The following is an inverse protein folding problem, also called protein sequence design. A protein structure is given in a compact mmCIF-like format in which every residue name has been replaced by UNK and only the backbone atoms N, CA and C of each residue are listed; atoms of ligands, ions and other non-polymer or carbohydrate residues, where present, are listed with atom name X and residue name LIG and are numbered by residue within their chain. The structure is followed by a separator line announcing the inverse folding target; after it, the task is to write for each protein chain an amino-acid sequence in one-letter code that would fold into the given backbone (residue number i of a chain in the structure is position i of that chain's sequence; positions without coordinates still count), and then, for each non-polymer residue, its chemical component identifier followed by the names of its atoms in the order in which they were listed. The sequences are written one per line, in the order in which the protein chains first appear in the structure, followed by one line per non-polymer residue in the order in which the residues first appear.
data_IF_162781873719
#
_entry.id   IF_162781873719
#
_cell.length_a   1.000
_cell.length_b   1.000
_cell.length_c   1.000
_cell.angle_alpha   90.00
_cell.angle_beta   90.00
_cell.angle_gamma   90.00
#
_symmetry.space_group_name_H-M   'P 1'
#
loop_
_entity.id
_entity.type
_entity.pdbx_description
1 polymer ?
#
# COMPACT_ATOMS: atom_id res chain seq x y z
N UNK A 1 12.71 -14.90 -3.26
CA UNK A 1 13.40 -13.40 -3.23
C UNK A 1 13.13 -13.03 -1.89
N UNK A 2 14.04 -12.97 -1.32
CA UNK A 2 14.65 -12.80 0.26
C UNK A 2 14.98 -11.59 0.57
N UNK A 3 15.06 -10.85 -0.82
CA UNK A 3 15.01 -9.34 -0.21
C UNK A 3 13.85 -8.44 -0.73
N UNK A 4 12.98 -8.83 -0.62
CA UNK A 4 11.77 -8.16 -1.48
C UNK A 4 11.64 -6.39 -0.58
N UNK A 5 11.59 -6.96 0.50
CA UNK A 5 11.35 -5.77 1.48
C UNK A 5 12.14 -4.58 1.17
N UNK A 6 13.59 -5.10 1.19
CA UNK A 6 14.68 -4.33 0.70
C UNK A 6 14.24 -3.41 -0.25
N UNK A 7 14.07 -4.62 -1.73
CA UNK A 7 13.80 -3.82 -3.02
C UNK A 7 12.37 -2.87 -2.70
N UNK A 8 11.54 -2.88 -1.91
CA UNK A 8 10.56 -2.23 -1.70
C UNK A 8 11.00 -0.97 -1.35
N UNK A 9 11.76 -1.17 0.23
CA UNK A 9 11.45 0.06 0.98
C UNK A 9 13.05 0.66 0.38
N UNK A 10 13.48 0.70 -0.51
CA UNK A 10 14.94 1.23 -1.36
C UNK A 10 14.23 2.83 -1.78
N UNK A 11 12.85 2.48 -2.53
CA UNK A 11 12.09 3.53 -2.92
C UNK A 11 11.18 3.43 -4.42
N UNK A 12 10.72 4.47 -4.71
CA UNK A 12 9.74 4.32 -6.05
C UNK A 12 10.24 3.36 -7.13
N UNK A 13 11.19 3.28 -7.34
CA UNK A 13 12.15 2.53 -8.13
C UNK A 13 11.82 0.62 -8.10
N UNK A 14 11.91 0.30 -6.56
CA UNK A 14 11.85 -1.17 -6.14
C UNK A 14 10.44 -0.87 -6.11
N UNK A 15 9.46 -0.62 -5.57
CA UNK A 15 7.69 -0.60 -5.82
C UNK A 15 7.58 -0.78 -7.34
N UNK A 16 8.04 -0.06 -7.88
CA UNK A 16 7.71 -0.13 -9.65
C UNK A 16 8.49 -1.71 -9.91
N UNK A 17 9.20 -2.20 -9.97
CA UNK A 17 10.01 -3.25 -10.10
C UNK A 17 8.64 -4.55 -9.28
N UNK A 18 8.91 -4.72 -8.34
CA UNK A 18 8.03 -5.08 -8.19
C UNK A 18 6.51 -5.47 -7.81
N UNK A 19 6.02 -4.00 -8.52
CA UNK A 19 4.83 -3.60 -8.74
C UNK A 19 5.11 -4.47 -10.28
N UNK A 20 5.64 -4.13 -11.03
CA UNK A 20 5.45 -5.59 -12.53
C UNK A 20 5.30 -6.15 -12.55
N UNK A 21 6.15 -6.71 -11.86
CA UNK A 21 6.33 -8.28 -11.06
C UNK A 21 4.94 -9.25 -10.89
N UNK A 22 4.40 -8.52 -9.71
CA UNK A 22 2.66 -9.32 -9.45
C UNK A 22 1.59 -8.60 -10.30
N UNK A 23 1.50 -7.05 -10.84
CA UNK A 23 0.72 -6.61 -11.49
C UNK A 23 1.35 -5.69 -12.43
N UNK A 24 1.59 -6.86 -13.63
CA UNK A 24 2.02 -5.93 -14.67
C UNK A 24 0.97 -5.28 -15.60
N UNK A 25 1.31 -4.22 -16.04
CA UNK A 25 0.03 -3.19 -16.59
C UNK A 25 -0.71 -2.89 -15.83
N UNK A 26 -0.56 -2.64 -14.46
CA UNK A 26 -1.40 -1.99 -13.29
C UNK A 26 -0.86 -0.44 -13.42
N UNK A 27 -2.39 0.51 -14.03
CA UNK A 27 -1.80 2.02 -14.60
C UNK A 27 -2.16 2.38 -12.98
N UNK A 28 -2.10 1.65 -11.98
CA UNK A 28 -2.31 2.57 -10.85
C UNK A 28 -1.32 2.35 -10.14
N UNK A 29 -0.33 1.72 -10.36
CA UNK A 29 1.08 1.44 -9.92
C UNK A 29 2.62 2.09 -11.19
N UNK A 30 2.13 1.89 -12.60
CA UNK A 30 2.86 2.11 -13.73
C UNK A 30 2.18 3.16 -14.35
N UNK A 31 2.65 4.42 -14.86
CA UNK A 31 2.23 5.01 -15.60
C UNK A 31 2.29 4.81 -17.43
N UNK A 32 0.75 4.91 -18.14
CA UNK A 32 0.74 4.59 -19.39
C UNK A 32 2.12 4.26 -20.27
N UNK A 33 3.10 5.05 -20.64
CA UNK A 33 4.34 5.28 -21.50
C UNK A 33 5.38 3.96 -20.60
N UNK A 34 5.11 3.84 -19.48
CA UNK A 34 6.32 3.02 -18.55
C UNK A 34 5.73 1.65 -19.02
N UNK A 35 4.39 1.31 -19.08
CA UNK A 35 3.71 0.21 -19.78
C UNK A 35 4.05 -0.16 -20.92
N UNK A 36 3.73 0.79 -21.75
CA UNK A 36 4.10 0.51 -23.51
C UNK A 36 5.42 0.01 -23.51
N UNK A 37 6.33 1.10 -22.97
CA UNK A 37 7.77 0.80 -23.12
C UNK A 37 8.17 -0.38 -22.52
N UNK A 38 7.71 -0.90 -21.48
CA UNK A 38 7.99 -2.49 -20.88
C UNK A 38 7.74 -3.42 -21.63
N UNK A 39 6.10 -3.33 -22.50
CA UNK A 39 5.78 -3.94 -23.16
C UNK A 39 6.36 -4.54 -25.07
N UNK A 40 6.82 -2.95 -25.04
CA UNK A 40 7.92 -2.94 -26.37
C UNK A 40 9.03 -3.60 -26.25
N UNK A 41 9.75 -4.00 -25.06
CA UNK A 41 10.70 -5.19 -24.82
C UNK A 41 10.27 -6.65 -24.72
N UNK A 42 8.70 -7.18 -24.71
CA UNK A 42 8.22 -8.38 -24.56
C UNK A 42 8.19 -8.70 -26.25
N UNK A 43 8.22 -7.98 -27.15
CA UNK A 43 7.76 -7.89 -28.50
C UNK A 43 8.57 -9.21 -29.29
N UNK A 44 9.32 -8.90 -29.08
CA UNK A 44 10.46 -9.86 -29.61
C UNK A 44 10.83 -11.52 -28.97
N UNK A 45 10.43 -11.24 -27.73
CA UNK A 45 10.58 -12.40 -27.07
C UNK A 45 9.97 -14.16 -27.40
N UNK A 46 10.85 -14.68 -27.24
CA UNK A 46 9.66 -16.40 -28.25
C UNK A 46 8.92 -16.74 -27.31
N UNK A 47 9.01 -16.71 -25.83
CA UNK A 47 7.84 -17.17 -24.76
C UNK A 47 6.57 -16.64 -24.36
N UNK A 48 5.90 -16.75 -24.57
CA UNK A 48 4.75 -16.25 -24.79
C UNK A 48 4.91 -15.28 -23.43
N UNK A 49 3.52 -14.04 -23.77
CA UNK A 49 3.73 -12.90 -22.68
C UNK A 49 2.86 -13.26 -21.38
N UNK A 50 1.73 -13.92 -21.53
CA UNK A 50 0.73 -14.40 -20.49
C UNK A 50 1.25 -15.57 -19.36
N UNK A 51 2.01 -16.37 -20.30
CA UNK A 51 3.08 -17.94 -19.68
C UNK A 51 4.11 -17.32 -18.97
N UNK A 52 4.67 -16.22 -18.83
CA UNK A 52 6.06 -15.69 -18.70
C UNK A 52 5.64 -15.25 -17.50
N UNK A 53 4.30 -14.19 -17.55
CA UNK A 53 3.63 -13.54 -16.16
C UNK A 53 3.49 -14.49 -14.83
N UNK A 54 3.18 -15.40 -15.43
CA UNK A 54 2.50 -16.76 -14.31
C UNK A 54 3.64 -17.10 -14.23
N UNK A 55 4.91 -17.59 -14.33
CA UNK A 55 5.71 -18.39 -14.08
C UNK A 55 6.46 -17.36 -13.06
N UNK A 56 6.49 -15.93 -13.29
CA UNK A 56 6.80 -15.02 -12.60
C UNK A 56 6.12 -14.33 -11.54
N UNK A 57 5.17 -14.45 -11.32
CA UNK A 57 4.40 -14.33 -9.96
C UNK A 57 4.39 -15.39 -9.46
N UNK A 58 4.39 -17.19 -10.16
CA UNK A 58 4.60 -18.33 -9.26
C UNK A 58 6.06 -18.10 -8.27
N UNK A 59 7.42 -18.04 -9.24
CA UNK A 59 8.43 -17.40 -8.46
C UNK A 59 8.42 -16.53 -7.54
N UNK A 60 7.34 -15.07 -7.38
CA UNK A 60 7.63 -14.09 -6.37
C UNK A 60 6.92 -14.41 -5.11
N UNK A 61 5.55 -15.14 -5.53
CA UNK A 61 4.28 -15.39 -5.05
C UNK A 61 5.04 -16.18 -3.43
N UNK A 62 5.46 -16.54 -2.98
CA UNK A 62 5.48 -17.67 -1.53
C UNK A 62 6.56 -16.55 -0.77
N UNK A 63 7.47 -15.98 -1.31
CA UNK A 63 8.32 -14.99 -0.72
C UNK A 63 7.54 -14.14 -0.24
N UNK A 64 6.68 -12.97 -0.98
CA UNK A 64 5.72 -12.18 -0.47
C UNK A 64 5.21 -12.67 0.27
N UNK A 65 4.35 -13.11 0.48
CA UNK A 65 3.27 -14.11 1.16
C UNK A 65 4.43 -14.16 2.97
N UNK A 66 5.38 -14.93 2.58
CA UNK A 66 6.10 -14.87 4.71
C UNK A 66 6.86 -14.06 4.57
N UNK A 67 7.01 -13.21 3.78
CA UNK A 67 7.26 -11.66 4.23
C UNK A 67 6.36 -10.55 4.90
N UNK A 68 5.54 -10.76 3.80
CA UNK A 68 3.98 -9.96 5.09
C UNK A 68 3.12 -10.55 5.94
N UNK A 69 3.21 -11.77 6.25
CA UNK A 69 3.15 -12.77 7.56
C UNK A 69 4.34 -12.40 8.71
N UNK A 70 5.39 -12.01 8.36
CA UNK A 70 6.39 -12.00 8.88
C UNK A 70 6.59 -10.48 9.43
N UNK A 71 6.34 -9.15 8.98
CA UNK A 71 5.90 -8.04 8.75
C UNK A 71 5.23 -7.15 8.21
N UNK A 72 3.72 -7.70 8.74
CA UNK A 72 2.79 -6.74 7.98
C UNK A 72 3.15 -5.15 8.34
N UNK A 73 3.38 -4.62 9.33
CA UNK A 73 3.58 -3.22 9.45
C UNK A 73 4.31 -2.21 8.34
N UNK A 74 5.32 -3.19 7.84
CA UNK A 74 6.13 -2.63 6.67
C UNK A 74 5.47 -2.62 5.11
N UNK A 75 4.18 -3.71 5.20
CA UNK A 75 3.65 -3.35 3.99
C UNK A 75 2.20 -2.90 3.91
N UNK A 76 2.26 -1.97 5.19
CA UNK A 76 1.30 -0.54 5.94
C UNK A 76 2.05 -0.03 6.05
N UNK A 77 3.23 0.43 5.87
CA UNK A 77 4.39 1.62 6.31
C UNK A 77 3.99 3.09 6.04
N UNK A 78 3.20 3.13 4.92
CA UNK A 78 3.17 4.50 4.48
C UNK A 78 2.23 3.81 2.86
N UNK A 79 1.45 5.04 2.16
CA UNK A 79 0.29 5.25 1.05
C UNK A 79 1.06 4.28 -0.14
N UNK A 80 1.80 4.85 -0.53
CA UNK A 80 2.79 3.97 -1.59
C UNK A 80 3.14 2.24 -1.64
N UNK A 81 3.70 2.16 -0.56
CA UNK A 81 3.58 0.68 -0.27
C UNK A 81 2.01 0.18 0.06
N UNK A 82 1.43 0.60 0.71
CA UNK A 82 0.02 0.20 0.84
C UNK A 82 -0.80 -0.20 -0.69
N UNK A 83 -0.35 0.72 -1.27
CA UNK A 83 -1.23 0.76 -2.54
C UNK A 83 -0.58 -0.60 -3.47
N UNK A 84 0.80 -0.57 -3.17
CA UNK A 84 1.72 -2.31 -3.97
C UNK A 84 0.97 -3.18 -3.32
N UNK A 85 0.69 -3.44 -2.38
CA UNK A 85 0.23 -4.06 -1.28
C UNK A 85 -0.85 -4.71 -1.94
N UNK A 86 -1.80 -3.48 -1.71
CA UNK A 86 -3.43 -3.39 -2.63
C UNK A 86 -3.43 -4.41 -3.81
N UNK A 87 -2.25 -3.51 -4.37
CA UNK A 87 -2.11 -4.67 -6.16
C UNK A 87 -2.28 -5.87 -6.10
N UNK A 88 -0.50 -6.32 -5.51
CA UNK A 88 -0.56 -7.12 -5.24
C UNK A 88 -1.67 -8.15 -4.53
N UNK A 89 -2.65 -8.26 -3.81
CA UNK A 89 -3.66 -8.81 -2.99
C UNK A 89 -4.67 -8.76 -3.97
N UNK A 90 -4.88 -8.18 -5.15
CA UNK A 90 -5.82 -8.36 -5.95
C UNK A 90 -5.19 -9.87 -7.01
N UNK A 91 -4.44 -10.28 -7.12
CA UNK A 91 -3.75 -11.25 -8.22
C UNK A 91 -3.59 -12.19 -7.10
N UNK A 92 -3.79 -12.42 -5.99
CA UNK A 92 -4.11 -13.67 -5.20
C UNK A 92 -5.11 -13.99 -5.09
N UNK A 93 -5.30 -15.70 -4.35
CA UNK A 93 -6.41 -16.55 -3.87
C UNK A 93 -6.03 -17.10 -2.98
N UNK A 94 -7.52 -17.76 -2.29
CA UNK A 94 -7.33 -19.03 -1.15
C UNK A 94 -7.14 -19.14 -0.19
N UNK A 95 -6.27 -19.95 0.58
CA UNK A 95 -6.06 -19.38 2.25
C UNK A 95 -4.70 -18.97 1.96
N UNK A 96 -3.90 -18.55 1.29
CA UNK A 96 -2.67 -17.78 1.14
C UNK A 96 -3.48 -16.19 1.12
N UNK A 97 -4.05 -15.93 0.43
CA UNK A 97 -4.49 -14.84 0.89
C UNK A 97 -5.50 -14.57 2.26
N UNK A 98 -6.69 -15.11 2.89
CA UNK A 98 -6.68 -15.56 3.71
C UNK A 98 -6.13 -14.98 5.17
N UNK A 99 -4.93 -15.51 5.22
CA UNK A 99 -4.06 -15.32 6.48
C UNK A 99 -3.46 -13.67 5.91
N UNK A 100 -3.31 -13.70 4.73
CA UNK A 100 -2.70 -12.08 4.54
C UNK A 100 -3.63 -11.05 4.69
N UNK A 101 -5.19 -10.99 4.45
CA UNK A 101 -6.18 -10.35 5.23
C UNK A 101 -6.01 -10.43 6.43
N UNK A 102 -6.02 -11.78 7.22
CA UNK A 102 -5.87 -11.56 9.13
C UNK A 102 -5.16 -10.85 9.65
N UNK A 103 -3.69 -11.19 8.81
CA UNK A 103 -2.55 -10.21 9.39
C UNK A 103 -2.56 -9.32 9.23
N UNK A 104 -2.84 -8.24 8.24
CA UNK A 104 -3.28 -7.11 7.57
C UNK A 104 -4.16 -5.97 8.64
N UNK A 105 -5.47 -7.26 8.45
CA UNK A 105 -6.76 -6.56 9.48
C UNK A 105 -5.87 -6.74 10.98
N UNK A 106 -5.09 -6.94 11.26
CA UNK A 106 -4.49 -6.58 12.84
C UNK A 106 -3.81 -5.50 12.85
N UNK A 107 -2.98 -5.15 12.03
CA UNK A 107 -2.39 -3.59 12.23
C UNK A 107 -3.09 -2.87 11.62
N UNK A 108 -4.39 -2.98 11.20
CA UNK A 108 -5.21 -1.88 10.55
C UNK A 108 -6.15 -1.65 12.04
N UNK A 109 -6.34 -2.57 12.73
CA UNK A 109 -7.77 -2.44 13.44
C UNK A 109 -6.60 -2.23 15.06
N UNK A 110 -5.72 -2.26 14.92
CA UNK A 110 -4.32 -1.65 16.06
C UNK A 110 -4.52 -0.24 16.18
N UNK A 111 -5.25 0.05 17.57
CA UNK A 111 -5.63 1.43 17.76
C UNK A 111 -4.27 2.62 18.22
N UNK A 112 -2.96 1.71 18.34
CA UNK A 112 -2.01 2.26 18.69
C UNK A 112 -0.80 2.30 17.61
N UNK A 113 -1.67 1.65 15.83
CA UNK A 113 -0.73 1.96 14.65
C UNK A 113 -0.73 3.24 13.83
N UNK A 114 0.28 3.69 13.94
CA UNK A 114 1.13 5.21 13.27
C UNK A 114 2.21 5.02 12.50
N UNK A 115 2.24 5.54 11.62
CA UNK A 115 3.01 5.94 10.14
C UNK A 115 3.65 7.46 10.37
N UNK A 116 4.51 7.89 9.71
CA UNK A 116 4.84 9.25 9.25
C UNK A 116 3.88 9.47 7.99
N UNK A 117 3.58 10.46 8.22
CA UNK A 117 2.75 11.66 6.81
C UNK A 117 3.46 11.41 5.65
N UNK A 118 4.55 11.46 5.57
CA UNK A 118 5.61 10.64 4.18
C UNK A 118 6.32 9.55 4.60
N UNK A 119 6.14 8.66 3.48
CA UNK A 119 6.78 7.79 3.80
C UNK A 119 8.32 7.68 3.72
N UNK A 120 9.01 6.97 4.27
CA UNK A 120 10.44 7.18 4.91
C UNK A 120 11.47 5.80 4.00
N UNK A 121 12.01 5.58 3.06
CA UNK A 121 12.98 4.92 2.41
C UNK A 121 13.67 4.86 3.57
N UNK A 122 14.29 3.23 3.31
CA UNK A 122 15.56 2.44 4.06
C UNK A 122 16.71 3.21 4.25
N UNK A 123 17.01 4.08 3.12
CA UNK A 123 18.02 5.03 2.71
C UNK A 123 17.79 6.27 4.30
N UNK A 124 16.73 6.25 4.74
CA UNK A 124 16.12 7.53 5.65
C UNK A 124 15.76 8.76 4.63
N UNK A 125 15.59 8.71 3.44
CA UNK A 125 14.85 9.66 2.71
C UNK A 125 13.75 9.90 2.74
N UNK A 126 12.83 10.59 2.56
CA UNK A 126 11.20 11.21 3.25
C UNK A 126 11.29 10.75 1.35
N UNK A 127 9.86 10.28 0.39
CA UNK A 127 9.18 10.49 -0.26
C UNK A 127 8.55 11.54 -0.23
N UNK A 128 9.21 12.80 -0.52
CA UNK A 128 8.85 14.17 -0.61
C UNK A 128 7.94 13.70 -2.36
N UNK A 129 7.30 15.15 -2.37
CA UNK A 129 7.10 15.32 -4.10
C UNK A 129 8.04 16.07 -4.53
N UNK A 130 9.28 16.03 -4.24
CA UNK A 130 10.73 16.64 -4.71
C UNK A 130 10.54 16.38 -6.35
N UNK A 131 9.45 16.34 -7.05
CA UNK A 131 9.72 16.75 -8.50
C UNK A 131 9.60 18.46 -8.64
N UNK A 132 11.04 18.76 -8.47
CA UNK A 132 10.91 20.47 -8.73
C UNK A 132 12.41 20.32 -8.37
N UNK A 133 13.61 19.58 -8.32
CA UNK A 133 14.74 20.51 -8.57
C UNK A 133 15.16 20.48 -10.04
N UNK A 134 14.92 20.85 -10.85
CA UNK A 134 15.84 20.88 -12.20
C UNK A 134 17.10 20.66 -11.92
N UNK A 135 18.09 19.58 -12.27
CA UNK A 135 19.48 18.86 -12.56
C UNK A 135 19.92 20.91 -13.06
N UNK A 136 20.85 21.24 -12.04
CA UNK A 136 22.02 22.69 -12.28
C UNK A 136 22.16 21.66 -13.73
N UNK A 137 22.01 22.66 -14.90
CA UNK A 137 22.66 21.89 -16.41
C UNK A 137 24.16 21.40 -16.10
N UNK A 138 24.52 20.42 -16.37
CA UNK A 138 25.83 19.32 -16.59
C UNK A 138 26.75 20.88 -17.84
N UNK A 139 27.60 21.60 -17.14
CA UNK A 139 28.29 22.60 -17.95
C UNK A 139 29.34 21.10 -19.04
N UNK A 140 29.30 21.66 -20.15
CA UNK A 140 29.97 20.75 -21.16
C UNK A 140 30.96 20.32 -21.17
N UNK A 141 31.11 18.82 -21.89
CA UNK A 141 32.57 18.38 -21.47
C UNK A 141 33.26 19.06 -22.54
N UNK A 142 34.64 19.93 -21.86
CA UNK A 142 36.13 20.40 -22.70
C UNK A 142 36.66 18.82 -23.26
N UNK A 143 36.65 18.86 -24.27
CA UNK A 143 37.78 17.93 -25.04
C UNK A 143 39.22 17.54 -24.42
N UNK A 144 39.77 16.21 -24.69
CA UNK A 144 40.99 15.85 -24.96
C UNK A 144 41.45 15.59 -23.87
N UNK A 145 42.17 14.50 -23.34
CA UNK A 145 43.41 14.17 -23.12
C UNK A 145 44.00 14.11 -21.95
N UNK A 146 44.26 13.04 -20.85
CA UNK A 146 45.30 12.53 -19.91
C UNK A 146 44.53 11.53 -19.27
N UNK A 147 45.29 10.62 -19.30
CA UNK A 147 44.91 9.36 -17.96
C UNK A 147 45.17 9.66 -16.66
N UNK A 148 44.25 9.85 -16.01
CA UNK A 148 43.66 10.01 -14.77
C UNK A 148 43.95 9.05 -14.19
N UNK A 149 44.92 8.63 -13.02
CA UNK A 149 44.62 7.60 -11.97
C UNK A 149 43.87 7.82 -11.37
N UNK A 150 42.75 6.75 -10.88
CA UNK A 150 41.60 6.47 -10.13
C UNK A 150 42.57 6.91 -8.56
N UNK A 151 42.20 8.06 -7.75
CA UNK A 151 42.48 7.88 -6.27
C UNK A 151 41.70 8.39 -5.74
N UNK A 152 41.44 7.15 -4.84
CA UNK A 152 40.06 6.85 -3.89
C UNK A 152 39.24 7.89 -3.72
N UNK A 153 38.01 7.34 -3.84
CA UNK A 153 37.21 8.32 -3.73
C UNK A 153 36.81 9.07 -2.24
N UNK A 154 37.65 10.31 -1.92
CA UNK A 154 36.76 10.90 -0.76
C UNK A 154 35.56 11.34 -0.64
N UNK A 155 35.00 10.79 0.67
CA UNK A 155 33.12 11.27 0.61
C UNK A 155 33.26 12.88 0.44
N UNK A 156 31.65 12.37 -0.18
CA UNK A 156 31.37 13.81 -1.23
C UNK A 156 31.39 15.01 -0.03
N UNK A 157 31.90 16.21 -0.44
CA UNK A 157 32.25 17.36 0.50
C UNK A 157 30.26 17.67 0.53
N UNK A 158 29.32 17.36 0.22
CA UNK A 158 27.81 17.68 0.69
C UNK A 158 27.54 16.36 0.86
N UNK A 159 27.77 15.40 1.67
CA UNK A 159 27.04 14.56 3.02
C UNK A 159 26.80 14.79 3.94
N UNK A 160 27.28 15.75 4.62
CA UNK A 160 27.24 16.57 5.84
C UNK A 160 26.30 17.44 5.39
N UNK A 161 25.65 18.34 4.84
CA UNK A 161 24.95 19.04 4.36
C UNK A 161 23.45 18.19 4.10
N UNK A 162 23.48 17.70 2.93
CA UNK A 162 22.62 16.20 2.79
C UNK A 162 21.97 15.71 4.25
N UNK A 163 22.88 14.88 4.98
CA UNK A 163 23.14 14.39 5.84
C UNK A 163 21.72 15.49 7.00
N UNK A 164 22.52 16.33 7.38
CA UNK A 164 21.62 17.53 8.42
C UNK A 164 19.99 17.84 7.62
N UNK A 165 19.97 17.90 6.64
CA UNK A 165 18.70 18.28 5.90
C UNK A 165 18.01 17.46 6.41
N UNK A 166 18.38 16.16 5.81
CA UNK A 166 17.38 14.54 5.92
C UNK A 166 16.88 14.87 7.48
N UNK A 167 18.05 14.97 8.64
CA UNK A 167 17.57 14.83 9.93
C UNK A 167 16.11 16.19 10.50
N UNK A 168 16.54 16.84 9.54
CA UNK A 168 15.63 18.13 9.82
C UNK A 168 14.34 17.61 9.22
N UNK A 169 14.28 17.52 8.05
CA UNK A 169 13.19 16.98 7.27
C UNK A 169 12.34 15.25 7.85
N UNK A 170 13.14 14.56 8.29
CA UNK A 170 12.69 13.31 9.68
C UNK A 170 12.35 13.74 10.74
N UNK A 171 13.01 14.99 11.60
CA UNK A 171 12.15 15.58 12.35
C UNK A 171 10.73 16.42 12.16
N UNK A 172 10.48 17.02 10.99
CA UNK A 172 9.70 17.67 10.54
C UNK A 172 8.39 16.45 9.63
N UNK A 173 8.27 15.59 10.25
CA UNK A 173 7.55 14.55 9.55
C UNK A 173 6.75 13.80 10.47
N UNK A 174 5.70 14.36 10.76
CA UNK A 174 4.68 13.38 12.15
C UNK A 174 4.36 12.49 11.42
N UNK A 175 3.79 11.55 13.18
CA UNK A 175 3.43 10.51 13.40
C UNK A 175 2.08 10.37 13.36
N UNK A 176 0.48 9.80 12.32
CA UNK A 176 -0.28 10.04 12.51
C UNK A 176 -0.95 8.64 12.56
N UNK A 177 -2.07 8.27 12.81
CA UNK A 177 -3.30 7.00 12.94
C UNK A 177 -3.23 6.46 11.45
N UNK A 178 -2.58 5.33 10.85
CA UNK A 178 -2.68 4.63 9.92
C UNK A 178 -4.03 4.59 9.47
N UNK A 179 -4.90 4.69 10.05
CA UNK A 179 -6.46 4.74 8.99
C UNK A 179 -6.97 6.19 8.86
N UNK A 180 -6.45 7.11 9.91
CA UNK A 180 -6.41 8.42 9.14
C UNK A 180 -5.32 9.00 8.16
N UNK A 181 -4.14 7.77 7.86
CA UNK A 181 -3.51 8.93 7.11
C UNK A 181 -3.57 8.41 5.48
N UNK A 182 -3.61 9.72 4.86
CA UNK A 182 -4.49 10.14 3.25
C UNK A 182 -3.78 8.38 2.10
N UNK A 183 -3.03 8.00 1.79
CA UNK A 183 -2.40 7.02 1.25
C UNK A 183 -3.22 5.73 1.48
N UNK A 184 -2.40 5.40 3.13
CA UNK A 184 -2.95 4.22 3.55
C UNK A 184 -5.03 4.04 3.32
N UNK A 185 -5.23 4.86 3.69
CA UNK A 185 -7.20 5.32 3.47
C UNK A 185 -6.89 4.62 2.09
N UNK A 186 -6.65 5.29 1.08
CA UNK A 186 -7.20 4.89 -0.50
C UNK A 186 -6.52 3.39 -0.62
N UNK A 187 -5.49 2.85 -0.08
CA UNK A 187 -4.81 1.37 -0.07
C UNK A 187 -5.80 0.88 0.59
N UNK A 188 -6.39 0.93 1.73
CA UNK A 188 -7.34 -0.21 2.69
C UNK A 188 -8.88 0.02 1.67
N UNK A 189 -9.29 1.11 1.04
CA UNK A 189 -10.36 1.58 0.26
C UNK A 189 -10.21 0.33 -1.07
N UNK A 190 -9.09 0.31 -1.66
CA UNK A 190 -8.81 -0.69 -2.60
C UNK A 190 -9.19 -2.23 -2.42
N UNK A 191 -8.24 -2.33 -1.17
CA UNK A 191 -8.09 -3.97 -0.75
C UNK A 191 -9.67 -4.22 -0.54
N UNK A 192 -10.61 -3.46 0.37
CA UNK A 192 -12.37 -3.90 0.41
C UNK A 192 -13.10 -3.52 -0.36
N UNK A 193 -12.90 -3.41 -2.00
CA UNK A 193 -13.40 -3.25 -2.62
C UNK A 193 -13.27 -4.46 -3.68
N UNK A 194 -12.14 -4.76 -3.33
CA UNK A 194 -11.31 -6.20 -4.18
C UNK A 194 -12.56 -7.76 -4.00
N UNK A 195 -12.83 -7.38 -2.67
CA UNK A 195 -13.61 -8.30 -1.88
C UNK A 195 -14.76 -8.79 -3.22
N UNK A 196 -15.73 -7.59 -3.67
CA UNK A 196 -16.69 -7.81 -5.08
C UNK A 196 -16.02 -8.25 -5.74
N UNK A 197 -14.62 -7.83 -6.47
CA UNK A 197 -14.40 -7.87 -7.45
C UNK A 197 -13.77 -9.79 -7.54
N UNK A 198 -13.59 -9.54 -6.35
CA UNK A 198 -13.39 -11.49 -6.71
C UNK A 198 -14.14 -12.49 -6.52
N UNK A 199 -15.45 -12.06 -5.76
CA UNK A 199 -16.88 -12.92 -5.64
C UNK A 199 -17.32 -13.22 -7.24
N UNK A 200 -16.93 -11.45 -7.83
CA UNK A 200 -17.68 -11.81 -9.28
C UNK A 200 -16.59 -13.10 -10.12
N UNK A 201 -15.44 -13.31 -9.94
CA UNK A 201 -14.80 -13.97 -10.61
C UNK A 201 -14.53 -15.41 -10.63
N UNK A 202 -14.90 -15.57 -8.92
CA UNK A 202 -14.38 -17.04 -8.43
C UNK A 202 -15.51 -17.52 -7.39
N UNK A 203 -16.79 -16.67 -6.90
CA UNK A 203 -17.79 -17.11 -6.40
C UNK A 203 -17.65 -16.72 -4.93
N UNK A 204 -18.05 -17.34 -4.02
CA UNK A 204 -19.01 -16.62 -2.77
C UNK A 204 -17.71 -17.25 -1.79
N UNK A 205 -16.56 -17.97 -1.57
CA UNK A 205 -15.77 -18.94 -1.12
C UNK A 205 -14.35 -18.29 -1.36
N UNK A 206 -14.45 -16.89 -1.90
CA UNK A 206 -13.33 -16.01 -1.52
C UNK A 206 -12.94 -15.57 -0.30
N UNK A 207 -11.86 -15.05 -0.14
CA UNK A 207 -11.29 -14.43 1.54
C UNK A 207 -11.55 -13.04 1.02
N UNK A 208 -12.42 -12.73 2.22
CA UNK A 208 -12.68 -11.10 2.27
C UNK A 208 -11.63 -10.67 3.41
N UNK A 209 -11.31 -9.11 2.66
CA UNK A 209 -10.92 -8.00 3.90
C UNK A 209 -11.48 -7.27 4.72
N UNK A 210 -12.39 -7.16 4.29
CA UNK A 210 -13.68 -6.60 5.10
C UNK A 210 -14.07 -7.66 6.16
N UNK A 211 -14.34 -8.65 5.80
CA UNK A 211 -14.47 -9.95 6.85
C UNK A 211 -13.22 -9.53 7.97
N UNK A 212 -12.21 -10.18 7.93
CA UNK A 212 -11.04 -9.91 8.36
C UNK A 212 -10.54 -8.68 9.22
N UNK A 213 -11.39 -7.84 8.95
CA UNK A 213 -11.35 -6.49 9.38
C UNK A 213 -12.69 -6.45 10.81
N UNK A 214 -13.73 -6.89 10.21
CA UNK A 214 -15.22 -7.01 11.37
C UNK A 214 -14.72 -7.40 12.14
N UNK A 215 -13.98 -9.28 12.24
CA UNK A 215 -14.26 -10.23 12.63
C UNK A 215 -12.48 -9.95 14.29
N UNK A 216 -11.19 -8.90 13.55
CA UNK A 216 -10.53 -8.32 14.43
C UNK A 216 -11.50 -7.15 15.77
N UNK A 217 -11.72 -6.31 14.35
CA UNK A 217 -12.55 -5.37 15.46
C UNK A 217 -13.24 -5.56 16.72
N UNK A 218 -13.09 -4.86 17.74
CA UNK A 218 -13.84 -5.27 19.14
C UNK A 218 -14.93 -4.09 19.07
N UNK A 219 -16.04 -3.97 19.61
CA UNK A 219 -17.45 -2.52 19.60
C UNK A 219 -16.59 -1.42 20.21
N UNK A 220 -15.89 -0.90 21.40
CA UNK A 220 -14.56 -0.85 21.65
C UNK A 220 -14.03 -0.05 20.57
N UNK A 221 -13.35 -0.22 19.90
CA UNK A 221 -12.90 0.05 18.86
C UNK A 221 -13.89 0.23 17.54
N UNK A 222 -15.01 -0.08 17.79
CA UNK A 222 -15.61 0.31 16.46
C UNK A 222 -16.28 1.75 16.58
N UNK A 223 -16.69 1.77 18.08
CA UNK A 223 -16.84 3.33 18.68
C UNK A 223 -16.04 4.16 18.36
N UNK A 224 -15.12 4.22 18.46
CA UNK A 224 -13.59 4.90 18.05
C UNK A 224 -13.91 5.39 16.60
N UNK A 225 -13.99 4.10 15.78
CA UNK A 225 -13.83 4.21 14.29
C UNK A 225 -15.17 5.09 14.11
N UNK A 226 -16.33 4.74 14.27
CA UNK A 226 -17.25 5.68 14.02
C UNK A 226 -17.17 7.20 14.31
N UNK A 227 -16.64 7.28 15.25
CA UNK A 227 -16.45 9.33 15.75
C UNK A 227 -15.33 9.36 14.12
N UNK A 228 -14.61 8.79 13.86
CA UNK A 228 -14.03 9.34 12.23
C UNK A 228 -13.99 9.25 11.20
N UNK A 229 -14.26 10.39 10.18
CA UNK A 229 -14.70 10.34 8.94
C UNK A 229 -14.22 9.11 8.06
N UNK A 230 -12.64 8.84 8.13
CA UNK A 230 -12.36 7.62 6.75
C UNK A 230 -12.44 6.40 7.77
N UNK A 231 -12.00 6.12 8.65
CA UNK A 231 -12.65 4.63 9.63
C UNK A 231 -14.33 4.75 8.92
N UNK A 232 -15.16 5.64 9.57
CA UNK A 232 -16.48 4.90 8.94
C UNK A 232 -16.52 5.16 7.48
N UNK A 233 -15.76 5.55 6.90
CA UNK A 233 -15.73 5.62 5.29
C UNK A 233 -15.22 3.84 4.59
N UNK A 234 -14.31 3.18 5.68
CA UNK A 234 -14.10 1.99 5.42
C UNK A 234 -14.96 1.11 5.84
N UNK A 235 -15.99 0.88 7.28
CA UNK A 235 -17.31 0.41 7.67
C UNK A 235 -18.04 0.50 6.53
N UNK A 236 -18.62 1.46 6.01
CA UNK A 236 -19.59 1.62 4.79
C UNK A 236 -19.12 1.11 3.66
N UNK A 237 -17.77 0.94 3.34
CA UNK A 237 -17.38 0.27 2.05
C UNK A 237 -17.44 -1.64 2.61
N UNK A 238 -17.08 -1.83 3.75
CA UNK A 238 -16.74 -3.10 4.04
C UNK A 238 -18.56 -3.68 4.22
N UNK A 239 -19.16 -2.92 4.47
CA UNK A 239 -20.69 -2.91 4.09
C UNK A 239 -21.12 -3.40 2.70
N UNK A 240 -20.65 -2.65 1.75
CA UNK A 240 -21.21 -2.34 0.17
C UNK A 240 -20.55 -3.34 -0.30
N UNK A 241 -19.38 -4.08 -0.26
CA UNK A 241 -18.77 -5.01 -1.16
C UNK A 241 -18.60 -6.41 -0.43
N UNK A 242 -19.04 -6.60 0.64
CA UNK A 242 -18.80 -7.89 1.96
C UNK A 242 -20.24 -8.74 1.30
N UNK A 243 -20.07 -9.95 1.60
CA UNK A 243 -21.22 -10.93 1.58
C UNK A 243 -22.65 -10.38 2.90
N UNK A 244 -23.63 -10.99 2.87
CA UNK A 244 -24.71 -10.89 3.73
C UNK A 244 -24.41 -11.47 4.83
N UNK A 245 -23.35 -11.95 5.29
CA UNK A 245 -23.32 -12.68 6.45
C UNK A 245 -22.26 -11.75 7.27
N UNK A 246 -20.97 -11.16 6.46
CA UNK A 246 -20.53 -10.47 6.96
C UNK A 246 -21.34 -8.42 7.30
N UNK A 247 -22.24 -8.44 6.17
CA UNK A 247 -23.05 -7.13 6.54
C UNK A 247 -23.52 -7.32 7.77
N UNK A 248 -24.36 -8.71 8.30
CA UNK A 248 -24.63 -8.88 9.43
C UNK A 248 -23.91 -9.12 10.96
N UNK A 249 -22.94 -9.53 10.28
CA UNK A 249 -21.00 -9.48 11.15
C UNK A 249 -21.41 -8.22 12.02
N UNK A 250 -21.51 -7.19 11.24
CA UNK A 250 -20.54 -5.43 11.23
C UNK A 250 -22.44 -5.13 11.66
N UNK A 251 -23.07 -4.88 11.40
CA UNK A 251 -24.80 -4.80 11.61
C UNK A 251 -24.46 -4.99 13.44
N UNK A 252 -24.43 -6.45 13.65
CA UNK A 252 -24.40 -6.61 15.06
C UNK A 252 -23.18 -5.60 16.16
N UNK A 253 -22.51 -5.32 15.82
CA UNK A 253 -21.04 -4.50 16.43
C UNK A 253 -21.86 -2.90 16.09
N UNK A 254 -22.50 -2.91 15.32
CA UNK A 254 -22.82 -1.20 15.35
C UNK A 254 -24.31 -1.07 15.95
N UNK A 255 -24.95 -1.71 15.89
CA UNK A 255 -26.82 -1.76 16.74
C UNK A 255 -26.28 -1.28 18.11
N UNK A 256 -25.49 -1.27 18.87
CA UNK A 256 -25.21 -1.56 20.68
C UNK A 256 -25.01 0.46 20.29
N UNK A 257 -23.72 0.34 19.14
CA UNK A 257 -23.16 2.11 18.92
C UNK A 257 -24.66 3.21 18.03
N UNK A 258 -25.60 2.80 17.79
CA UNK A 258 -26.61 3.54 17.07
C UNK A 258 -26.87 4.88 17.24
N UNK A 259 -26.63 5.29 18.60
CA UNK A 259 -27.09 6.24 19.01
C UNK A 259 -25.73 7.16 19.01
N UNK A 260 -24.72 6.84 19.02
CA UNK A 260 -23.36 7.19 19.11
C UNK A 260 -23.10 7.68 17.73
N UNK A 261 -23.14 6.58 16.80
CA UNK A 261 -23.23 6.71 15.14
C UNK A 261 -23.89 8.04 14.84
N UNK A 262 -25.29 8.07 15.47
CA UNK A 262 -26.30 9.30 14.70
C UNK A 262 -26.01 10.48 15.03
N UNK A 263 -24.91 11.02 16.45
CA UNK A 263 -24.49 11.75 17.17
C UNK A 263 -23.69 12.65 16.17
N UNK A 264 -23.20 12.31 15.31
CA UNK A 264 -21.97 11.75 14.47
C UNK A 264 -22.32 13.35 13.08
N UNK A 265 -21.31 14.21 12.99
CA UNK A 265 -21.51 15.14 11.91
C UNK A 265 -21.12 14.94 10.87
N UNK A 266 -20.17 14.27 10.29
CA UNK A 266 -19.29 13.58 9.38
C UNK A 266 -20.03 12.95 8.48
N UNK A 267 -19.34 13.23 7.02
CA UNK A 267 -20.35 12.53 5.62
C UNK A 267 -20.17 10.98 6.20
N UNK A 268 -18.90 10.48 6.37
CA UNK A 268 -18.79 8.68 6.81
C UNK A 268 -19.70 8.41 7.34
N UNK A 269 -20.03 8.71 8.34
CA UNK A 269 -21.13 8.41 9.68
C UNK A 269 -22.63 8.50 9.22
N UNK A 270 -22.86 9.55 8.80
CA UNK A 270 -24.40 9.53 7.92
C UNK A 270 -24.84 8.64 6.86
N UNK A 271 -23.94 8.04 5.72
CA UNK A 271 -23.92 7.45 4.57
C UNK A 271 -23.95 5.93 5.59
N UNK A 272 -23.24 5.68 6.53
CA UNK A 272 -23.39 4.29 7.48
C UNK A 272 -24.50 4.26 8.07
N UNK A 273 -24.75 5.37 8.52
CA UNK A 273 -25.89 5.49 9.52
C UNK A 273 -27.33 5.10 8.63
N UNK A 274 -27.41 5.71 7.49
CA UNK A 274 -28.50 5.30 6.07
C UNK A 274 -28.42 4.43 5.64
N UNK A 275 -27.02 3.35 5.07
CA UNK A 275 -27.21 2.50 4.66
C UNK A 275 -27.39 1.18 5.45
N UNK A 276 -27.29 1.35 7.36
CA UNK A 276 -27.66 0.53 7.65
C UNK A 276 -29.28 0.73 8.34
N UNK A 277 -29.63 1.55 7.93
CA UNK A 277 -31.34 2.25 8.23
C UNK A 277 -31.61 2.18 9.50
N UNK A 278 -30.26 3.30 10.51
CA UNK A 278 -30.46 3.05 11.49
C UNK A 278 -31.63 4.14 12.03
#
# INVERSE_FOLDING_TARGET
MEQIETIVGSGEWGRKVVGWMFSPEDKDLLHPSQIELLNGYLEHSKKDKEIRRKEVLAAAKDSFCTKLESNPTFWLRGGHTALLTSAILKNLQGEELARLHRVLAKVVCDPDWKVHENEINLDGSILSLEADKKPKENVKPATAGTERKIKKIKKSPFEEEKAASREKQLAANPLINGTEHAGLHIALKKMIKQDQEKRQLAGEDVSQFGLAIVEELTVEQTSTWITQNRTSFLLLLVFENSTEEVQQMLRKKLVPLKQELKAQKHTGAKLLAEKLKF
#
